data_IF_548118978970
#
_entry.id   IF_548118978970
#
_cell.length_a   1.000
_cell.length_b   1.000
_cell.length_c   1.000
_cell.angle_alpha   90.00
_cell.angle_beta   90.00
_cell.angle_gamma   90.00
#
_symmetry.space_group_name_H-M   'P 1'
#
loop_
_entity.id
_entity.type
_entity.pdbx_description
1 polymer ?
#
# COMPACT_ATOMS: atom_id res chain seq x y z
N UNK A 1 21.39 26.94 -7.38
CA UNK A 1 21.14 26.48 -8.70
C UNK A 1 20.43 25.02 -8.97
N UNK A 2 19.23 25.64 -9.03
CA UNK A 2 17.80 24.08 -9.23
C UNK A 2 17.86 23.01 -9.17
N UNK A 3 17.98 22.39 -8.60
CA UNK A 3 17.34 20.84 -8.29
C UNK A 3 16.09 20.79 -9.20
N UNK A 4 16.33 20.22 -10.30
CA UNK A 4 14.78 19.84 -11.28
C UNK A 4 14.02 18.52 -10.51
N UNK A 5 13.26 19.18 -9.98
CA UNK A 5 12.34 17.83 -9.35
C UNK A 5 11.35 17.62 -10.76
N UNK A 6 11.84 16.58 -11.64
CA UNK A 6 10.97 16.90 -12.78
C UNK A 6 9.55 16.00 -12.16
N UNK A 7 8.16 16.36 -12.25
CA UNK A 7 7.51 16.31 -11.97
C UNK A 7 6.99 14.76 -12.74
N UNK A 8 6.94 13.80 -12.24
CA UNK A 8 6.24 12.34 -13.13
C UNK A 8 4.90 12.73 -14.10
N UNK A 9 4.92 12.22 -14.86
CA UNK A 9 3.78 12.45 -15.68
C UNK A 9 2.71 11.52 -14.40
N UNK A 10 1.30 12.70 -14.41
CA UNK A 10 0.06 12.11 -13.67
C UNK A 10 -0.39 10.66 -14.14
N UNK A 11 -0.04 9.74 -14.85
CA UNK A 11 -1.22 8.58 -15.19
C UNK A 11 -1.09 7.19 -14.60
N UNK A 12 0.30 7.51 -14.17
CA UNK A 12 0.50 5.78 -12.95
C UNK A 12 -0.01 5.55 -11.35
N UNK A 13 -0.91 4.80 -11.36
CA UNK A 13 -1.17 4.35 -10.38
C UNK A 13 -0.30 4.50 -9.15
N UNK A 14 -1.18 5.34 -8.09
CA UNK A 14 -0.31 5.58 -6.79
C UNK A 14 0.03 4.71 -6.12
N UNK A 15 1.42 4.38 -5.67
CA UNK A 15 2.27 3.44 -4.61
C UNK A 15 0.94 3.84 -3.63
N UNK A 16 0.71 2.54 -2.77
CA UNK A 16 -0.01 2.22 -1.31
C UNK A 16 1.10 2.64 -0.39
N UNK A 17 2.75 2.36 -0.95
CA UNK A 17 3.63 2.58 -0.11
C UNK A 17 3.35 4.01 0.92
N UNK A 18 3.42 3.47 2.86
CA UNK A 18 3.54 4.59 3.65
C UNK A 18 4.72 4.57 4.49
N UNK A 19 6.20 4.54 3.45
CA UNK A 19 7.41 4.02 3.65
C UNK A 19 7.51 3.62 4.90
N UNK A 20 6.38 2.67 5.11
CA UNK A 20 7.29 1.74 6.50
C UNK A 20 6.93 0.54 5.54
N UNK A 21 8.28 -0.09 5.59
CA UNK A 21 8.39 -1.57 5.43
C UNK A 21 8.48 -2.11 6.47
N UNK A 22 7.46 -2.68 7.11
CA UNK A 22 7.21 -3.95 8.37
C UNK A 22 6.90 -5.24 7.66
N UNK A 23 7.39 -6.33 8.19
CA UNK A 23 6.73 -7.36 7.51
C UNK A 23 6.21 -7.97 8.74
N UNK A 24 4.90 -8.28 8.17
CA UNK A 24 3.89 -9.45 9.56
C UNK A 24 4.80 -11.14 9.05
N UNK A 25 5.19 -11.46 9.85
CA UNK A 25 5.41 -12.78 9.80
C UNK A 25 4.50 -13.61 9.83
N UNK A 26 3.13 -13.95 10.44
CA UNK A 26 1.89 -14.68 10.38
C UNK A 26 1.68 -14.32 9.16
N UNK A 27 1.12 -13.42 8.70
CA UNK A 27 0.43 -13.20 7.56
C UNK A 27 1.59 -12.80 5.80
N UNK A 28 2.50 -12.76 5.97
CA UNK A 28 3.54 -11.92 4.92
C UNK A 28 3.03 -10.78 4.69
N UNK A 29 2.21 -10.27 5.00
CA UNK A 29 1.84 -9.15 4.69
C UNK A 29 2.95 -7.42 5.47
N UNK A 30 2.89 -6.75 4.46
CA UNK A 30 3.36 -5.50 5.38
C UNK A 30 2.48 -4.66 5.81
N UNK A 31 2.59 -4.55 7.03
CA UNK A 31 2.15 -3.43 8.03
C UNK A 31 1.50 -2.35 7.56
N UNK A 32 2.33 -1.62 6.81
CA UNK A 32 2.23 -0.42 6.17
C UNK A 32 1.40 -0.62 5.03
N UNK A 33 1.51 -1.03 3.90
CA UNK A 33 0.86 -1.01 2.51
C UNK A 33 0.16 -2.41 2.57
N UNK A 34 -0.32 -3.33 3.61
CA UNK A 34 -1.18 -4.96 3.15
C UNK A 34 -0.22 -5.32 1.98
N UNK A 35 0.80 -5.37 1.14
CA UNK A 35 0.94 -5.77 0.23
C UNK A 35 2.25 -7.24 0.71
N UNK A 36 2.42 -7.88 -0.20
CA UNK A 36 3.84 -8.75 -0.02
C UNK A 36 4.95 -8.46 -0.45
N UNK A 37 5.67 -8.85 -0.68
CA UNK A 37 7.43 -9.10 -0.65
C UNK A 37 7.41 -9.12 -2.41
N UNK A 38 6.82 -10.11 -3.01
CA UNK A 38 6.86 -10.18 -4.35
C UNK A 38 5.73 -9.05 -4.92
N UNK A 39 4.76 -8.79 -4.43
CA UNK A 39 3.95 -7.69 -4.90
C UNK A 39 4.59 -6.08 -4.73
N UNK A 40 5.25 -5.89 -3.59
CA UNK A 40 6.45 -5.00 -3.82
C UNK A 40 7.24 -4.77 -4.84
N UNK A 41 7.92 -5.69 -5.30
CA UNK A 41 9.17 -6.17 -6.02
C UNK A 41 8.74 -6.13 -7.54
N UNK A 42 7.58 -6.83 -8.10
CA UNK A 42 6.52 -6.84 -9.00
C UNK A 42 6.19 -5.39 -9.13
N UNK A 43 6.16 -4.09 -8.23
CA UNK A 43 5.19 -2.81 -8.34
C UNK A 43 5.63 -2.28 -9.84
N UNK A 44 7.10 -1.81 -9.71
CA UNK A 44 7.34 -0.95 -11.07
C UNK A 44 7.17 -1.75 -12.50
N UNK A 45 7.22 -2.99 -12.26
CA UNK A 45 7.20 -4.07 -13.79
C UNK A 45 5.51 -4.25 -13.83
N UNK A 46 4.95 -3.74 -12.76
CA UNK A 46 3.37 -4.36 -12.86
C UNK A 46 2.38 -2.97 -14.05
N UNK A 47 1.60 -3.68 -14.62
CA UNK A 47 0.92 -2.39 -15.71
C UNK A 47 -0.54 -1.83 -14.58
N UNK A 48 -1.14 -0.43 -15.47
CA UNK A 48 -1.53 0.07 -14.51
C UNK A 48 -2.92 -0.59 -14.28
N UNK A 49 -3.55 -1.51 -14.73
CA UNK A 49 -4.42 -2.19 -14.56
C UNK A 49 -4.61 -3.88 -13.11
N UNK A 50 -3.03 -3.73 -13.70
CA UNK A 50 -2.52 -4.86 -12.41
C UNK A 50 -2.14 -4.48 -10.98
N UNK A 51 -1.70 -3.10 -11.07
CA UNK A 51 -2.01 -1.89 -10.05
C UNK A 51 -3.07 -2.22 -9.11
N UNK A 52 -4.03 -1.72 -10.06
CA UNK A 52 -5.40 -1.20 -9.63
C UNK A 52 -5.89 -2.78 -8.78
N UNK A 53 -5.57 -3.85 -9.39
CA UNK A 53 -5.94 -5.26 -9.18
C UNK A 53 -5.23 -5.61 -7.88
N UNK A 54 -4.08 -4.91 -7.75
CA UNK A 54 -3.44 -5.52 -6.53
C UNK A 54 -4.02 -4.44 -5.27
N UNK A 55 -4.14 -3.15 -6.00
CA UNK A 55 -4.86 -1.58 -4.26
C UNK A 55 -6.15 -2.75 -4.33
N UNK A 56 -7.08 -3.26 -4.94
CA UNK A 56 -8.47 -3.14 -4.82
C UNK A 56 -8.74 -4.69 -3.58
N UNK A 57 -7.00 -5.12 -3.22
CA UNK A 57 -7.31 -6.28 -2.44
C UNK A 57 -6.77 -6.01 -1.19
N UNK A 58 -5.98 -5.03 -1.07
CA UNK A 58 -5.73 -4.22 0.24
C UNK A 58 -6.46 -3.71 1.16
N UNK A 59 -7.61 -3.13 1.11
CA UNK A 59 -8.71 -3.07 2.27
C UNK A 59 -9.16 -4.15 2.66
N UNK A 60 -9.53 -5.20 2.25
CA UNK A 60 -10.01 -6.30 3.18
C UNK A 60 -8.10 -7.20 3.66
N UNK A 61 -7.31 -7.07 2.82
CA UNK A 61 -6.24 -7.58 3.75
C UNK A 61 -5.95 -6.58 5.17
N UNK A 62 -6.25 -5.06 4.70
CA UNK A 62 -5.82 -4.06 5.61
C UNK A 62 -6.74 -4.35 6.69
N UNK A 63 -8.16 -4.82 6.66
CA UNK A 63 -9.06 -4.93 8.01
C UNK A 63 -8.64 -6.75 8.56
N UNK A 64 -8.15 -7.81 7.82
CA UNK A 64 -8.03 -8.98 8.44
C UNK A 64 -6.50 -8.18 9.39
N UNK A 65 -5.35 -7.75 8.75
CA UNK A 65 -4.26 -7.32 9.85
C UNK A 65 -4.92 -6.44 11.04
N UNK A 66 -5.67 -5.76 10.91
CA UNK A 66 -6.03 -4.95 12.04
C UNK A 66 -7.05 -6.12 13.19
N UNK A 67 -7.38 -7.15 12.68
CA UNK A 67 -8.36 -8.11 13.54
C UNK A 67 -7.51 -8.47 14.10
N UNK A 68 -6.30 -9.29 13.13
CA UNK A 68 -5.52 -10.63 13.77
C UNK A 68 -4.19 -9.85 14.76
N UNK A 69 -3.58 -8.66 14.18
CA UNK A 69 -2.47 -8.20 15.26
C UNK A 69 -2.81 -7.05 15.94
N UNK A 70 -3.89 -5.82 15.05
CA UNK A 70 -4.14 -4.10 15.76
C UNK A 70 -2.50 -3.70 15.17
N UNK A 71 -1.90 -3.92 13.93
CA UNK A 71 -0.67 -3.01 14.17
C UNK A 71 -0.93 -2.31 12.70
N UNK A 72 -1.52 -2.50 12.05
CA UNK A 72 -2.29 -1.63 10.85
C UNK A 72 -2.87 -0.41 11.71
N UNK A 73 -2.00 0.62 11.38
CA UNK A 73 -1.92 2.28 11.69
C UNK A 73 -3.01 2.68 10.33
N UNK A 74 -3.60 2.52 10.38
CA UNK A 74 -4.88 2.81 9.41
C UNK A 74 -4.35 4.92 9.83
N UNK A 75 -4.07 5.05 8.77
CA UNK A 75 -4.47 6.74 8.96
C UNK A 75 -5.63 7.09 9.22
N UNK A 76 -5.95 6.92 9.98
CA UNK A 76 -7.59 7.48 10.67
C UNK A 76 -8.25 6.38 10.42
N UNK A 77 -9.51 6.05 11.30
CA UNK A 77 -10.67 5.88 10.80
C UNK A 77 -11.28 7.14 10.33
N UNK A 78 -12.57 6.28 9.05
CA UNK A 78 -13.21 6.97 8.81
C UNK A 78 -13.79 8.16 9.66
N UNK A 79 -13.18 9.15 9.94
CA UNK A 79 -13.90 10.13 10.31
C UNK A 79 -14.82 11.27 9.49
N UNK A 80 -15.73 9.94 9.24
CA UNK A 80 -17.20 10.48 8.87
C UNK A 80 -18.38 9.38 9.17
N UNK A 81 -19.06 9.05 10.15
CA UNK A 81 -20.05 8.10 10.17
C UNK A 81 -20.72 9.15 11.77
N UNK A 82 -22.68 9.37 11.37
CA UNK A 82 -23.05 10.72 11.72
C UNK A 82 -22.74 11.36 13.04
#
# INVERSE_FOLDING_TARGET
MSALSTPKPVSAVPSPCTNVCRMHAPTGWCEGCARTIPEIAAWSKLDDQAKRAVLALLPPRRELLVEQHGVFSAAEPASNAP
#
